data_IF_832013860986
#
_entry.id   IF_832013860986
#
_cell.length_a   1.000
_cell.length_b   1.000
_cell.length_c   1.000
_cell.angle_alpha   90.00
_cell.angle_beta   90.00
_cell.angle_gamma   90.00
#
_symmetry.space_group_name_H-M   'P 1'
#
loop_
_entity.id
_entity.type
_entity.pdbx_description
1 polymer ?
#
# COMPACT_ATOMS: atom_id res chain seq x y z
N UNK A 1 9.88 10.26 36.06
CA UNK A 1 9.27 11.35 35.24
C UNK A 1 10.29 10.76 33.90
N UNK A 2 10.15 9.74 33.03
CA UNK A 2 10.67 9.54 31.82
C UNK A 2 9.89 9.60 30.40
N UNK A 3 9.33 10.32 29.56
CA UNK A 3 8.64 10.82 28.58
C UNK A 3 9.06 11.64 27.76
N UNK A 4 9.15 11.68 26.46
CA UNK A 4 9.22 12.29 25.41
C UNK A 4 10.35 13.14 24.64
N UNK A 5 11.62 12.67 24.38
CA UNK A 5 12.27 12.95 23.50
C UNK A 5 12.81 12.43 22.40
N UNK A 6 12.54 11.47 22.04
CA UNK A 6 12.62 10.59 20.73
C UNK A 6 11.75 11.00 19.79
N UNK A 7 10.91 11.34 20.10
CA UNK A 7 9.32 11.55 19.33
C UNK A 7 9.52 13.56 18.33
N UNK A 8 10.11 13.89 19.46
CA UNK A 8 10.65 15.59 18.91
C UNK A 8 11.57 15.16 17.71
N UNK A 9 12.90 14.12 17.50
CA UNK A 9 14.24 14.19 17.07
C UNK A 9 13.14 13.70 15.93
N UNK A 10 12.58 12.92 15.57
CA UNK A 10 11.81 12.39 14.75
C UNK A 10 11.07 13.24 13.97
N UNK A 11 10.40 13.73 14.61
CA UNK A 11 9.32 15.16 13.60
C UNK A 11 9.96 16.29 13.00
N UNK A 12 11.19 16.77 13.80
CA UNK A 12 12.29 17.27 13.41
C UNK A 12 12.72 16.69 12.47
N UNK A 13 13.44 15.72 12.42
CA UNK A 13 13.81 15.43 11.29
C UNK A 13 12.86 14.76 10.10
N UNK A 14 11.79 14.90 10.17
CA UNK A 14 10.61 14.58 9.00
C UNK A 14 10.60 16.18 8.63
N UNK A 15 10.81 16.90 9.22
CA UNK A 15 10.85 18.82 8.67
C UNK A 15 11.85 18.88 8.30
N UNK A 16 13.26 18.88 8.36
CA UNK A 16 14.09 19.40 7.89
C UNK A 16 14.39 18.14 6.21
N UNK A 17 13.79 16.84 6.67
CA UNK A 17 14.14 16.16 5.01
C UNK A 17 13.17 16.53 4.27
N UNK A 18 11.69 17.25 4.56
CA UNK A 18 10.45 18.12 3.58
C UNK A 18 10.96 19.16 3.44
N UNK A 19 11.47 19.50 4.71
CA UNK A 19 12.61 21.33 4.25
C UNK A 19 13.98 21.19 3.23
N UNK A 20 14.04 20.42 3.36
CA UNK A 20 15.62 19.80 2.52
C UNK A 20 14.66 19.80 0.90
N UNK A 21 14.18 19.14 0.65
CA UNK A 21 13.24 18.94 -0.32
C UNK A 21 12.54 19.71 -0.84
N UNK A 22 12.12 20.56 0.01
CA UNK A 22 11.21 22.00 -0.50
C UNK A 22 12.25 23.02 -1.01
N UNK A 23 13.10 23.06 -0.37
CA UNK A 23 14.66 24.04 -0.72
C UNK A 23 15.39 23.36 -1.70
N UNK A 24 15.54 22.76 -2.25
CA UNK A 24 16.05 22.19 -3.52
C UNK A 24 14.85 21.66 -4.26
N UNK A 25 14.00 22.41 -4.18
CA UNK A 25 12.66 22.34 -5.45
C UNK A 25 12.90 23.73 -5.74
N UNK A 26 12.97 24.48 -5.03
CA UNK A 26 13.08 26.12 -5.08
C UNK A 26 14.33 26.55 -6.18
N UNK A 27 14.99 25.57 -6.49
CA UNK A 27 16.87 25.86 -7.06
C UNK A 27 16.38 24.92 -8.19
N UNK A 28 15.28 24.16 -8.47
CA UNK A 28 15.56 23.52 -9.67
C UNK A 28 15.21 23.76 -11.34
N UNK A 29 15.89 23.50 -12.33
CA UNK A 29 15.39 24.32 -13.20
C UNK A 29 14.48 24.06 -13.80
N UNK A 30 13.59 24.56 -14.81
CA UNK A 30 12.05 24.75 -15.44
C UNK A 30 11.81 23.35 -16.28
N UNK A 31 12.49 22.36 -16.34
CA UNK A 31 12.69 21.06 -16.82
C UNK A 31 11.80 20.49 -16.06
N UNK A 32 12.50 20.58 -14.46
CA UNK A 32 11.67 19.76 -13.06
C UNK A 32 10.26 20.32 -12.75
N UNK A 33 10.09 21.22 -13.36
CA UNK A 33 8.58 21.87 -12.92
C UNK A 33 7.22 21.47 -13.54
N UNK A 34 7.81 20.54 -14.78
CA UNK A 34 6.43 20.19 -15.53
C UNK A 34 6.16 18.98 -15.11
N UNK A 35 7.31 18.07 -14.58
CA UNK A 35 7.75 16.77 -13.41
C UNK A 35 6.79 17.00 -12.22
N UNK A 36 6.76 17.74 -11.76
CA UNK A 36 7.31 18.27 -10.22
C UNK A 36 6.08 17.02 -9.50
N UNK A 37 4.95 16.47 -9.95
CA UNK A 37 3.84 15.55 -9.17
C UNK A 37 5.03 14.44 -9.02
N UNK A 38 5.35 13.94 -9.95
CA UNK A 38 6.35 12.87 -10.14
C UNK A 38 7.36 12.35 -9.05
N UNK A 39 7.79 13.57 -9.15
CA UNK A 39 9.20 13.68 -8.82
C UNK A 39 8.69 13.81 -7.11
N UNK A 40 7.47 14.68 -6.41
CA UNK A 40 7.02 14.59 -5.10
C UNK A 40 6.62 13.29 -4.91
N UNK A 41 5.59 12.29 -5.81
CA UNK A 41 5.07 11.30 -5.07
C UNK A 41 5.84 10.24 -4.99
N UNK A 42 7.43 10.21 -5.93
CA UNK A 42 8.03 9.30 -5.06
C UNK A 42 8.85 9.83 -4.45
N UNK A 43 9.75 11.68 -3.89
CA UNK A 43 9.80 11.61 -2.97
C UNK A 43 9.64 11.47 -1.79
N UNK A 44 8.12 11.58 -1.11
CA UNK A 44 7.51 11.46 -0.27
C UNK A 44 7.81 9.80 0.17
N UNK A 45 7.14 9.43 -0.94
CA UNK A 45 7.39 7.57 -0.65
C UNK A 45 9.11 7.42 -0.24
N UNK A 46 9.97 7.41 -0.60
CA UNK A 46 11.24 7.10 -0.11
C UNK A 46 11.20 7.82 1.32
N UNK A 47 10.91 9.08 1.33
CA UNK A 47 10.93 9.49 3.13
C UNK A 47 9.98 8.76 4.00
N UNK A 48 8.96 8.55 3.39
CA UNK A 48 8.28 7.14 4.28
C UNK A 48 8.80 6.40 4.66
N UNK A 49 9.49 5.58 3.78
CA UNK A 49 10.27 4.55 3.79
C UNK A 49 11.85 4.89 4.85
N UNK A 50 12.17 5.63 4.48
CA UNK A 50 13.18 6.04 5.18
C UNK A 50 12.73 6.23 6.57
N UNK A 51 11.84 7.16 7.25
CA UNK A 51 11.19 7.09 8.32
C UNK A 51 10.91 5.59 8.76
N UNK A 52 10.42 5.10 8.17
CA UNK A 52 9.94 3.48 8.70
C UNK A 52 11.04 2.81 9.14
N UNK A 53 12.26 2.57 8.31
CA UNK A 53 13.43 2.28 8.01
C UNK A 53 14.16 2.46 9.79
N UNK A 54 14.25 3.85 10.11
CA UNK A 54 14.87 4.72 11.52
C UNK A 54 13.82 4.42 12.67
N UNK A 55 12.52 4.79 11.88
CA UNK A 55 11.73 3.98 13.92
C UNK A 55 11.65 2.98 14.08
N UNK A 56 11.48 2.02 12.80
CA UNK A 56 10.96 0.71 13.24
C UNK A 56 9.21 0.49 13.36
N UNK A 57 8.71 1.54 12.90
CA UNK A 57 7.19 1.84 12.96
C UNK A 57 6.71 1.32 11.64
N UNK A 58 5.85 0.09 11.66
CA UNK A 58 5.34 -0.44 10.80
C UNK A 58 4.44 0.29 9.57
N UNK A 59 3.71 1.23 10.51
CA UNK A 59 2.49 2.05 9.96
C UNK A 59 3.24 3.23 9.04
N UNK A 60 4.48 3.33 8.75
CA UNK A 60 5.44 3.91 7.70
C UNK A 60 5.41 3.41 6.24
N UNK A 61 5.13 1.97 6.80
CA UNK A 61 6.04 1.29 5.18
C UNK A 61 4.46 1.54 4.53
N UNK A 62 3.43 1.28 4.91
CA UNK A 62 2.12 1.40 3.93
C UNK A 62 2.21 2.59 2.99
N UNK A 63 2.18 3.58 3.20
CA UNK A 63 2.38 5.43 2.70
C UNK A 63 3.52 5.19 1.89
N UNK A 64 4.58 4.99 2.45
CA UNK A 64 5.80 4.50 1.97
C UNK A 64 5.82 3.36 0.32
N UNK A 65 5.58 2.37 0.33
CA UNK A 65 5.19 1.34 -0.38
C UNK A 65 4.59 1.93 -1.28
N UNK A 66 3.28 2.38 -1.49
CA UNK A 66 1.95 2.85 -2.39
C UNK A 66 2.47 4.20 -2.61
N UNK A 67 3.16 5.36 -1.94
CA UNK A 67 3.32 6.21 -2.73
C UNK A 67 4.66 5.78 -3.57
N UNK A 68 5.48 5.50 -2.86
CA UNK A 68 6.94 5.18 -4.32
C UNK A 68 6.43 4.14 -5.20
N UNK A 69 5.98 2.75 -4.89
CA UNK A 69 4.99 2.04 -6.46
C UNK A 69 4.20 3.04 -7.49
N UNK A 70 3.62 4.33 -6.73
CA UNK A 70 3.18 4.83 -7.52
C UNK A 70 3.68 5.99 -8.36
N UNK A 71 4.79 6.50 -7.90
CA UNK A 71 5.56 7.60 -8.01
C UNK A 71 6.53 6.64 -9.41
N UNK A 72 7.13 5.49 -8.75
CA UNK A 72 8.18 4.55 -10.01
C UNK A 72 7.46 4.18 -11.09
N UNK A 73 6.35 3.66 -10.88
CA UNK A 73 4.95 3.60 -12.25
C UNK A 73 5.04 4.67 -13.27
N UNK A 74 4.80 6.05 -12.48
CA UNK A 74 4.56 7.50 -13.55
C UNK A 74 6.02 7.59 -13.82
N UNK A 75 6.72 7.30 -13.36
CA UNK A 75 8.50 7.89 -14.12
C UNK A 75 8.74 6.52 -14.59
N UNK A 76 8.57 5.02 -15.01
CA UNK A 76 8.36 4.24 -15.94
C UNK A 76 7.69 4.34 -16.76
N UNK A 77 6.75 4.77 -17.16
CA UNK A 77 6.05 5.07 -18.21
C UNK A 77 6.44 6.46 -18.87
N UNK A 78 6.34 7.70 -18.00
CA UNK A 78 6.86 9.05 -19.05
C UNK A 78 8.12 8.50 -18.91
N UNK A 79 9.31 7.53 -18.88
CA UNK A 79 10.51 7.78 -19.34
C UNK A 79 10.58 7.42 -20.53
N UNK A 80 11.65 7.43 -21.18
CA UNK A 80 11.67 7.07 -22.66
C UNK A 80 12.03 5.64 -22.70
N UNK A 81 12.65 5.26 -21.71
CA UNK A 81 12.66 3.56 -21.11
C UNK A 81 11.16 2.72 -21.78
N UNK A 82 10.30 3.30 -21.72
CA UNK A 82 9.29 2.68 -21.67
C UNK A 82 8.63 2.29 -23.45
N UNK A 83 9.34 3.88 -24.01
CA UNK A 83 9.63 3.79 -25.40
C UNK A 83 10.29 1.94 -26.25
N UNK A 84 11.54 2.03 -25.52
CA UNK A 84 12.03 1.03 -25.90
C UNK A 84 11.52 -0.70 -25.19
N UNK A 85 10.75 -0.48 -23.90
CA UNK A 85 10.06 -1.92 -23.49
C UNK A 85 9.08 -2.61 -24.33
N UNK A 86 8.19 -1.21 -25.05
CA UNK A 86 7.24 -1.27 -25.56
C UNK A 86 5.85 -2.12 -25.28
N UNK A 87 5.05 -2.34 -25.67
CA UNK A 87 3.76 -2.80 -25.07
C UNK A 87 2.76 -2.11 -24.28
N UNK A 88 2.07 -2.32 -23.28
CA UNK A 88 1.16 -1.43 -22.43
C UNK A 88 1.75 -0.76 -21.74
N UNK A 89 1.42 1.01 -21.72
CA UNK A 89 2.27 1.64 -20.50
C UNK A 89 1.05 1.43 -19.25
N UNK A 90 0.12 0.89 -19.54
CA UNK A 90 -0.48 0.34 -17.96
C UNK A 90 -0.42 -0.76 -17.67
N UNK A 91 -0.04 -1.47 -18.43
CA UNK A 91 0.92 -3.14 -17.56
C UNK A 91 2.07 -2.35 -16.99
N UNK A 92 2.76 -1.88 -17.80
CA UNK A 92 4.14 -1.51 -16.44
C UNK A 92 3.44 -0.36 -15.88
N UNK A 93 2.80 0.32 -15.74
CA UNK A 93 2.39 0.97 -14.67
C UNK A 93 2.17 0.36 -13.45
N UNK A 94 1.48 -0.94 -13.73
CA UNK A 94 0.92 -1.36 -12.85
C UNK A 94 1.75 -2.49 -12.38
N UNK A 95 2.48 -3.09 -13.02
CA UNK A 95 3.68 -3.70 -12.42
C UNK A 95 4.70 -3.44 -11.46
N UNK A 96 5.33 -2.00 -11.90
CA UNK A 96 5.97 -0.91 -10.58
C UNK A 96 5.11 -1.14 -9.60
N UNK A 97 3.74 -0.70 -9.74
CA UNK A 97 2.75 -0.49 -8.49
C UNK A 97 2.47 -1.60 -7.80
N UNK A 98 2.77 -2.76 -8.40
CA UNK A 98 2.68 -3.70 -7.44
C UNK A 98 3.91 -4.16 -7.04
N UNK A 99 4.82 -3.36 -7.33
CA UNK A 99 6.52 -3.57 -6.85
C UNK A 99 6.35 -3.25 -5.17
N UNK A 100 5.83 -1.67 -5.28
CA UNK A 100 5.71 -0.83 -3.97
C UNK A 100 4.84 -1.76 -3.13
N UNK A 101 3.82 -2.61 -3.50
CA UNK A 101 2.79 -3.13 -2.37
C UNK A 101 4.15 -4.55 -2.17
N UNK A 102 4.58 -5.19 -2.91
CA UNK A 102 5.07 -6.07 -2.92
C UNK A 102 6.83 -5.63 -1.88
N UNK A 103 6.73 -4.25 -1.36
CA UNK A 103 8.03 -3.74 -0.44
C UNK A 103 6.79 -3.39 0.70
N UNK A 104 6.14 -3.28 1.21
CA UNK A 104 5.42 -3.38 2.46
C UNK A 104 5.82 -4.30 3.16
N UNK A 105 5.37 -5.69 2.88
CA UNK A 105 5.52 -6.84 3.71
C UNK A 105 7.25 -7.22 3.32
N UNK A 106 8.12 -6.74 2.41
CA UNK A 106 9.15 -7.23 2.51
C UNK A 106 10.01 -5.97 4.05
N UNK A 107 10.02 -4.64 3.79
CA UNK A 107 10.61 -3.64 4.56
C UNK A 107 9.76 -3.94 5.72
N UNK A 108 8.28 -4.83 6.50
CA UNK A 108 7.82 -4.63 7.25
C UNK A 108 8.83 -6.49 7.99
N UNK A 109 9.22 -7.11 7.46
CA UNK A 109 9.33 -8.42 7.81
C UNK A 109 11.17 -7.87 7.96
N UNK A 110 11.49 -7.20 7.81
CA UNK A 110 12.84 -6.80 8.25
C UNK A 110 13.34 -5.97 9.26
N UNK A 111 12.33 -4.82 9.30
CA UNK A 111 12.62 -3.70 10.14
C UNK A 111 11.60 -3.86 11.02
N UNK A 112 10.71 -3.97 10.96
CA UNK A 112 9.35 -3.78 11.84
C UNK A 112 9.20 -5.27 12.82
N UNK A 113 8.45 -5.00 13.87
CA UNK A 113 7.59 -6.19 14.93
C UNK A 113 6.56 -7.32 14.23
N UNK A 114 6.05 -6.44 13.70
CA UNK A 114 4.56 -7.00 12.76
C UNK A 114 4.98 -7.15 11.49
N UNK A 115 4.88 -8.41 10.70
CA UNK A 115 5.17 -8.49 9.28
C UNK A 115 3.21 -8.21 8.61
N UNK A 116 3.39 -7.15 8.09
CA UNK A 116 2.33 -6.93 7.21
C UNK A 116 1.98 -7.98 5.44
N UNK A 117 1.38 -9.01 6.03
CA UNK A 117 1.62 -10.49 4.92
C UNK A 117 0.41 -9.90 4.30
N UNK A 118 -0.96 -9.08 4.50
CA UNK A 118 -1.95 -8.85 3.92
C UNK A 118 -1.66 -7.94 2.53
N UNK A 119 -0.86 -7.43 2.88
CA UNK A 119 -0.09 -6.20 1.03
C UNK A 119 0.38 -7.16 0.22
N UNK A 120 0.59 -8.69 0.25
CA UNK A 120 0.69 -9.28 -0.77
C UNK A 120 -0.34 -9.67 -1.78
N UNK A 121 -2.27 -9.81 -1.05
CA UNK A 121 -3.10 -9.73 -1.81
C UNK A 121 -3.52 -8.62 -2.69
N UNK A 122 -3.46 -7.30 -2.57
CA UNK A 122 -3.47 -6.35 -3.47
C UNK A 122 -2.35 -6.08 -4.50
N UNK A 123 -1.08 -6.42 -4.23
CA UNK A 123 0.24 -6.68 -4.75
C UNK A 123 0.16 -7.33 -5.72
N UNK A 124 -0.19 -8.76 -5.72
CA UNK A 124 -0.99 -10.24 -6.12
C UNK A 124 -1.38 -10.15 -7.45
N UNK A 125 -2.59 -9.57 -6.74
CA UNK A 125 -3.93 -8.80 -7.75
C UNK A 125 -3.11 -7.99 -9.10
N UNK A 126 -2.68 -6.52 -8.50
CA UNK A 126 -2.31 -5.79 -9.49
C UNK A 126 -1.10 -5.95 -10.34
N UNK A 127 -0.39 -6.64 -9.98
CA UNK A 127 0.72 -7.43 -10.67
C UNK A 127 0.13 -8.73 -11.81
N UNK A 128 -0.79 -9.64 -10.87
CA UNK A 128 -1.37 -10.14 -12.38
C UNK A 128 -1.97 -9.60 -13.12
N UNK A 129 -2.83 -8.32 -12.80
CA UNK A 129 -3.40 -7.33 -13.85
C UNK A 129 -2.69 -6.71 -14.52
N UNK A 130 -1.53 -5.67 -13.90
CA UNK A 130 -0.44 -5.66 -14.87
C UNK A 130 0.52 -6.46 -16.27
N UNK A 131 0.34 -8.22 -15.68
CA UNK A 131 1.09 -9.24 -16.73
C UNK A 131 -0.15 -9.20 -17.48
N UNK A 132 -1.52 -9.53 -17.23
CA UNK A 132 -2.66 -9.77 -18.51
C UNK A 132 -2.65 -8.38 -19.33
N UNK A 133 -2.35 -7.38 -18.96
CA UNK A 133 -2.31 -6.10 -20.06
C UNK A 133 -1.10 -5.86 -20.80
N UNK A 134 0.01 -6.46 -20.19
CA UNK A 134 1.39 -7.00 -20.97
C UNK A 134 1.72 -8.18 -21.99
N UNK A 135 1.32 -9.17 -20.81
CA UNK A 135 1.49 -10.44 -22.28
C UNK A 135 -0.16 -10.93 -22.54
N UNK A 136 -1.61 -10.52 -21.65
CA UNK A 136 -2.65 -10.58 -22.50
C UNK A 136 -2.68 -12.33 -22.42
N UNK A 137 -3.25 -13.35 -22.93
CA UNK A 137 -3.83 -14.88 -22.75
C UNK A 137 -3.70 -15.54 -21.25
N UNK A 138 -2.60 -16.42 -21.06
CA UNK A 138 -3.17 -17.20 -19.66
C UNK A 138 -3.86 -15.85 -18.88
N UNK A 139 -3.24 -14.97 -18.23
CA UNK A 139 -3.47 -13.81 -17.12
C UNK A 139 -4.73 -13.63 -17.61
N UNK A 140 -4.91 -12.67 -18.93
CA UNK A 140 -6.91 -12.64 -19.13
C UNK A 140 -7.49 -13.55 -19.16
N UNK A 141 -7.38 -14.54 -19.23
CA UNK A 141 -8.32 -15.95 -18.78
C UNK A 141 -8.22 -15.74 -17.44
N UNK A 142 -7.08 -16.12 -16.57
CA UNK A 142 -7.19 -16.07 -15.17
C UNK A 142 -8.30 -15.06 -14.63
N UNK A 143 -7.85 -13.85 -14.92
CA UNK A 143 -8.89 -12.37 -14.52
C UNK A 143 -10.22 -12.40 -14.72
N UNK A 144 -10.59 -13.16 -16.18
CA UNK A 144 -12.05 -13.36 -16.17
C UNK A 144 -12.45 -14.40 -15.57
N UNK A 145 -11.66 -15.50 -15.32
CA UNK A 145 -12.24 -16.67 -14.06
C UNK A 145 -12.38 -15.80 -12.75
N UNK A 146 -11.36 -14.82 -12.28
CA UNK A 146 -11.73 -14.45 -11.31
C UNK A 146 -12.95 -13.62 -10.72
N UNK A 147 -12.84 -12.94 -12.17
CA UNK A 147 -13.92 -12.35 -11.67
C UNK A 147 -15.42 -12.78 -12.28
N UNK A 148 -15.38 -13.91 -12.58
CA UNK A 148 -16.61 -14.96 -12.32
C UNK A 148 -16.88 -15.44 -11.41
N UNK A 149 -15.83 -15.72 -10.27
CA UNK A 149 -16.11 -16.29 -9.29
C UNK A 149 -16.36 -15.21 -7.66
N UNK A 150 -16.25 -14.12 -7.68
CA UNK A 150 -16.37 -13.24 -7.23
C UNK A 150 -17.83 -12.91 -7.09
N UNK A 151 -18.85 -13.20 -7.95
CA UNK A 151 -19.99 -12.90 -7.28
C UNK A 151 -20.69 -13.93 -6.57
N UNK A 152 -20.21 -15.47 -7.20
CA UNK A 152 -20.35 -16.47 -6.20
C UNK A 152 -20.13 -16.14 -4.84
N UNK A 153 -18.62 -16.12 -4.50
CA UNK A 153 -18.26 -16.00 -2.85
C UNK A 153 -19.22 -15.07 -2.17
N UNK A 154 -19.87 -14.11 -2.85
CA UNK A 154 -20.39 -13.22 -2.10
C UNK A 154 -22.15 -13.86 -1.65
N UNK A 155 -22.30 -14.29 -2.50
CA UNK A 155 -23.60 -15.00 -2.95
C UNK A 155 -23.91 -16.15 -1.37
N UNK A 156 -22.30 -16.88 -1.51
CA UNK A 156 -22.25 -17.74 -0.67
C UNK A 156 -22.22 -17.37 0.97
N UNK A 157 -21.01 -15.71 0.65
CA UNK A 157 -20.87 -15.55 2.19
C UNK A 157 -22.03 -14.55 2.55
N UNK A 158 -23.06 -14.07 1.98
CA UNK A 158 -24.29 -13.82 1.90
C UNK A 158 -25.44 -14.81 3.01
N UNK A 159 -25.14 -16.24 2.52
CA UNK A 159 -26.10 -17.14 2.76
C UNK A 159 -25.66 -17.29 3.66
N UNK A 160 -24.67 -17.70 4.18
CA UNK A 160 -23.79 -17.67 5.35
C UNK A 160 -23.92 -16.46 6.60
N UNK A 161 -24.20 -15.44 6.42
CA UNK A 161 -24.07 -14.30 6.96
C UNK A 161 -26.07 -14.71 7.70
N UNK A 162 -26.74 -14.59 6.70
CA UNK A 162 -28.08 -15.08 6.96
C UNK A 162 -28.19 -16.46 7.80
N UNK A 163 -27.61 -17.04 7.74
CA UNK A 163 -27.66 -18.33 8.32
C UNK A 163 -27.70 -18.04 9.82
N UNK A 164 -25.84 -17.58 9.61
CA UNK A 164 -25.63 -17.08 11.36
C UNK A 164 -26.26 -15.95 12.18
N UNK A 165 -26.91 -14.84 11.59
CA UNK A 165 -27.62 -13.84 12.26
C UNK A 165 -29.19 -14.91 12.77
N UNK A 166 -29.76 -15.69 12.61
CA UNK A 166 -30.90 -16.69 12.79
C UNK A 166 -30.42 -17.89 13.67
N UNK A 167 -28.99 -16.98 14.78
CA UNK A 167 -28.23 -18.19 15.95
C UNK A 167 -29.08 -17.12 17.01
N UNK A 168 -30.59 -17.41 17.53
CA UNK A 168 -30.71 -16.42 19.48
C UNK A 168 -29.88 -16.56 20.30
N UNK A 169 -29.07 -15.30 20.35
CA UNK A 169 -28.56 -14.90 21.26
C UNK A 169 -28.90 -15.79 22.81
N UNK A 170 -28.25 -16.62 22.69
CA UNK A 170 -28.31 -17.52 24.36
C UNK A 170 -28.18 -16.51 25.42
N UNK A 171 -29.55 -16.06 26.52
CA UNK A 171 -29.47 -15.36 27.27
C UNK A 171 -28.36 -15.59 27.97
N UNK A 172 -28.03 -14.65 28.71
CA UNK A 172 -26.41 -14.27 29.37
C UNK A 172 -26.95 -13.20 30.49
N UNK A 173 -28.24 -12.79 30.36
CA UNK A 173 -28.89 -11.76 31.32
C UNK A 173 -29.57 -12.37 32.54
N UNK A 174 -28.47 -13.69 33.34
CA UNK A 174 -29.21 -14.05 34.68
C UNK A 174 -28.28 -14.56 35.61
N UNK A 175 -27.11 -12.76 35.44
CA UNK A 175 -26.13 -13.08 36.65
C UNK A 175 -27.17 -11.94 37.93
N UNK A 176 -27.81 -12.87 38.84
CA UNK A 176 -28.29 -12.28 39.78
C UNK A 176 -27.42 -11.90 41.07
N UNK A 177 -27.49 -10.07 40.64
CA UNK A 177 -26.95 -9.13 41.85
C UNK A 177 -28.11 -8.95 42.73
N UNK A 178 -27.60 -9.30 44.03
CA UNK A 178 -28.04 -8.71 45.37
C UNK A 178 -29.87 -9.26 45.80
N UNK A 179 -29.48 -10.33 46.55
CA UNK A 179 -30.39 -10.57 47.50
C UNK A 179 -29.99 -9.89 48.62
N UNK A 180 -30.33 -8.48 49.17
CA UNK A 180 -30.01 -8.30 50.81
C UNK A 180 -30.31 -9.30 52.25
N UNK A 181 -29.58 -9.74 52.67
CA UNK A 181 -29.60 -9.97 54.06
C UNK A 181 -28.35 -9.58 55.24
#
# INVERSE_FOLDING_TARGET
MAIKTKSNLLTGLILVAIGIVALLFRWLPDALSDNLGQFLLLGLGVIFLAVGIATREDGWFIPGGILSGLGAGVLLVSSPLAARLGGDEGGWFLLAFAGGWFLIPLLTAIFAEETHWWALIPGGIIAVVGLAALYGGLFASALEWAGRLWPLGLIIGGVLLLWQSRRPATDETEKPAEKHA
#
